data_IF_595875063667
#
_entry.id   IF_595875063667
#
_cell.length_a   1.000
_cell.length_b   1.000
_cell.length_c   1.000
_cell.angle_alpha   90.00
_cell.angle_beta   90.00
_cell.angle_gamma   90.00
#
_symmetry.space_group_name_H-M   'P 1'
#
loop_
_entity.id
_entity.type
_entity.pdbx_description
1 polymer ?
#
# COMPACT_ATOMS: atom_id res chain seq x y z
N UNK A 1 -13.91 -2.79 -9.44
CA UNK A 1 -13.12 -1.35 -9.17
C UNK A 1 -11.74 -1.39 -9.86
N UNK A 2 -11.37 -0.24 -10.35
CA UNK A 2 -9.81 -0.18 -10.13
C UNK A 2 -9.02 -1.03 -9.25
N UNK A 3 -8.92 -0.77 -8.24
CA UNK A 3 -8.16 -1.52 -7.02
C UNK A 3 -7.82 -2.94 -7.32
N UNK A 4 -9.16 -3.83 -7.61
CA UNK A 4 -9.21 -4.77 -7.63
C UNK A 4 -8.72 -5.86 -8.47
N UNK A 5 -8.31 -4.93 -9.37
CA UNK A 5 -7.54 -5.93 -10.50
C UNK A 5 -5.91 -4.94 -10.70
N UNK A 6 -5.39 -4.88 -9.15
CA UNK A 6 -3.97 -4.44 -8.48
C UNK A 6 -3.48 -5.45 -7.47
N UNK A 7 -2.58 -6.45 -8.13
CA UNK A 7 -2.26 -7.20 -7.22
C UNK A 7 -0.86 -7.51 -7.28
N UNK A 8 -0.17 -6.57 -8.47
CA UNK A 8 1.30 -6.39 -7.91
C UNK A 8 1.60 -4.42 -8.86
N UNK A 9 2.93 -4.39 -8.63
CA UNK A 9 3.42 -2.88 -8.99
C UNK A 9 3.66 -2.74 -10.61
N UNK A 10 3.58 -3.84 -11.45
CA UNK A 10 3.21 -4.47 -12.47
C UNK A 10 1.83 -3.60 -13.19
N UNK A 11 0.96 -4.01 -12.24
CA UNK A 11 -0.19 -3.33 -13.51
C UNK A 11 -0.04 -2.01 -13.24
N UNK A 12 0.06 -1.28 -11.71
CA UNK A 12 0.30 0.27 -11.84
C UNK A 12 0.96 1.00 -12.99
N UNK A 13 1.82 0.28 -13.67
CA UNK A 13 3.11 0.16 -15.15
C UNK A 13 1.87 0.57 -16.03
N UNK A 14 0.68 -0.14 -16.25
CA UNK A 14 -0.14 -0.57 -17.51
C UNK A 14 -1.13 0.48 -17.23
N UNK A 15 -1.03 1.38 -16.22
CA UNK A 15 -2.66 1.91 -16.26
C UNK A 15 -2.17 3.55 -16.68
N UNK A 16 -3.10 4.48 -17.47
CA UNK A 16 -3.06 5.58 -18.29
C UNK A 16 -3.34 6.71 -16.98
N UNK A 17 -2.93 7.84 -16.82
CA UNK A 17 -3.10 8.85 -15.99
C UNK A 17 -4.16 9.01 -15.33
N UNK A 18 -5.09 8.66 -16.10
CA UNK A 18 -6.50 9.25 -15.76
C UNK A 18 -7.01 8.04 -15.02
N UNK A 19 -6.53 6.65 -15.49
CA UNK A 19 -6.33 5.32 -14.27
C UNK A 19 -5.96 5.88 -13.03
N UNK A 20 -5.03 6.39 -13.26
CA UNK A 20 -4.22 6.36 -11.85
C UNK A 20 -4.60 7.47 -10.75
N UNK A 21 -5.50 8.56 -11.82
CA UNK A 21 -6.27 9.61 -10.58
C UNK A 21 -7.96 8.78 -9.91
N UNK A 22 -8.08 7.98 -11.18
CA UNK A 22 -9.26 6.82 -10.26
C UNK A 22 -8.74 5.87 -9.28
N UNK A 23 -7.93 5.31 -10.04
CA UNK A 23 -6.83 4.58 -8.41
C UNK A 23 -7.30 4.90 -7.23
N UNK A 24 -6.12 6.33 -7.42
CA UNK A 24 -5.78 7.34 -6.11
C UNK A 24 -7.50 7.62 -4.98
N UNK A 25 -8.36 7.86 -6.16
CA UNK A 25 -9.39 7.92 -5.31
C UNK A 25 -9.81 6.36 -4.50
N UNK A 26 -10.17 5.18 -5.13
CA UNK A 26 -10.36 3.97 -4.86
C UNK A 26 -9.45 3.72 -3.94
N UNK A 27 -8.62 3.96 -3.91
CA UNK A 27 -7.12 3.73 -2.59
C UNK A 27 -7.69 4.65 -1.33
N UNK A 28 -8.13 5.36 -1.52
CA UNK A 28 -8.25 6.81 -0.29
C UNK A 28 -9.70 5.79 0.20
N UNK A 29 -10.52 5.65 -0.56
CA UNK A 29 -11.71 4.61 0.21
C UNK A 29 -11.80 4.08 0.89
N UNK A 30 -10.93 3.15 0.21
CA UNK A 30 -10.50 1.72 0.92
C UNK A 30 -9.94 1.59 2.01
N UNK A 31 -8.76 2.72 2.33
CA UNK A 31 -7.78 3.18 3.56
C UNK A 31 -8.90 3.86 4.95
N UNK A 32 -9.75 4.89 3.93
CA UNK A 32 -10.28 5.15 4.98
C UNK A 32 -11.47 3.99 5.80
N UNK A 33 -12.02 3.21 4.64
CA UNK A 33 -12.73 1.69 5.51
C UNK A 33 -12.10 1.16 6.24
N UNK A 34 -10.83 0.24 5.80
CA UNK A 34 -9.68 0.22 6.80
C UNK A 34 -9.29 0.54 7.89
N UNK A 35 -9.34 1.73 7.99
CA UNK A 35 -8.67 2.00 9.50
C UNK A 35 -10.21 2.00 10.42
N UNK A 36 -11.08 2.59 9.64
CA UNK A 36 -12.53 2.94 10.50
C UNK A 36 -12.51 1.52 11.25
N UNK A 37 -12.44 0.25 10.63
CA UNK A 37 -12.90 -0.90 11.23
C UNK A 37 -11.90 -1.35 12.01
N UNK A 38 -10.21 -1.55 11.37
CA UNK A 38 -9.28 -1.61 12.58
C UNK A 38 -8.32 -0.98 13.55
N UNK A 39 -8.80 0.25 13.36
CA UNK A 39 -7.77 1.57 13.33
C UNK A 39 -6.63 1.26 12.86
N UNK A 40 -5.45 2.67 13.57
CA UNK A 40 -4.47 2.97 12.29
C UNK A 40 -4.12 3.84 12.19
N UNK A 41 -3.28 4.27 11.06
CA UNK A 41 -2.76 5.45 10.67
C UNK A 41 -3.33 5.73 9.20
N UNK A 42 -4.11 6.64 9.87
CA UNK A 42 -4.93 7.62 8.66
C UNK A 42 -4.19 8.10 7.77
N UNK A 43 -4.02 9.74 8.39
CA UNK A 43 -3.86 10.66 7.85
C UNK A 43 -2.06 10.88 7.09
N UNK A 44 -1.36 9.97 6.91
CA UNK A 44 -0.11 9.59 6.80
C UNK A 44 -0.45 8.77 5.28
N UNK A 45 -1.48 7.93 5.80
CA UNK A 45 -1.31 6.72 4.33
C UNK A 45 -2.25 8.00 3.40
N UNK A 46 -2.93 8.59 3.83
CA UNK A 46 -4.08 9.41 2.89
C UNK A 46 -3.17 11.08 2.34
N UNK A 47 -1.85 11.38 2.77
CA UNK A 47 -1.29 11.86 2.77
C UNK A 47 0.05 11.44 1.27
N UNK A 48 0.58 10.01 1.54
CA UNK A 48 1.00 9.50 0.54
C UNK A 48 0.88 8.48 -0.82
N UNK A 49 -1.05 8.85 -0.83
CA UNK A 49 -1.73 7.69 -1.96
C UNK A 49 -0.87 8.04 -3.19
N UNK A 50 -0.74 9.18 -3.85
CA UNK A 50 -0.28 9.82 -5.02
C UNK A 50 1.75 9.15 -4.99
N UNK A 51 1.84 9.75 -3.91
CA UNK A 51 3.51 9.53 -3.90
C UNK A 51 3.46 7.86 -3.76
N UNK A 52 3.10 7.09 -3.66
CA UNK A 52 3.19 5.62 -3.65
C UNK A 52 2.46 5.23 -4.91
N UNK A 53 2.12 5.55 -5.59
CA UNK A 53 1.67 5.33 -7.24
C UNK A 53 2.57 5.54 -7.89
N UNK A 54 3.23 7.11 -7.61
CA UNK A 54 4.58 7.36 -8.61
C UNK A 54 5.65 6.57 -8.03
N UNK A 55 6.09 6.23 -6.76
CA UNK A 55 7.18 5.09 -6.74
C UNK A 55 7.36 3.75 -7.72
N UNK A 56 5.89 3.31 -7.31
CA UNK A 56 5.62 1.98 -7.61
C UNK A 56 5.16 1.71 -9.49
N UNK A 57 5.25 3.35 -10.34
CA UNK A 57 5.18 3.37 -11.19
C UNK A 57 6.64 3.22 -12.08
N UNK A 58 7.19 4.33 -11.56
CA UNK A 58 8.75 4.40 -12.12
C UNK A 58 9.78 3.23 -11.22
N UNK A 59 9.63 2.58 -10.47
CA UNK A 59 10.58 1.56 -9.97
C UNK A 59 9.95 0.17 -10.07
N UNK A 60 10.92 -0.19 -10.05
CA UNK A 60 11.15 -2.09 -10.34
C UNK A 60 11.08 -2.56 -8.95
N UNK A 61 9.64 -2.55 -7.92
CA UNK A 61 10.31 -3.17 -6.45
C UNK A 61 9.70 -4.76 -6.89
N UNK A 62 10.34 -5.74 -5.87
CA UNK A 62 11.42 -5.88 -5.29
C UNK A 62 13.07 -5.52 -5.65
N UNK A 63 13.30 -5.58 -6.77
CA UNK A 63 14.59 -5.38 -7.61
C UNK A 63 14.88 -3.84 -6.88
N UNK A 64 14.18 -2.79 -7.50
CA UNK A 64 14.46 -1.66 -6.57
C UNK A 64 14.50 -1.48 -5.02
N UNK A 65 14.97 -0.86 -4.73
CA UNK A 65 14.44 -0.83 -3.31
C UNK A 65 14.07 0.06 -2.95
N UNK A 66 12.66 0.38 -2.11
CA UNK A 66 11.70 1.37 -1.42
C UNK A 66 11.73 1.78 -0.19
N UNK A 67 12.41 2.17 0.61
CA UNK A 67 12.26 2.29 1.82
C UNK A 67 11.23 3.24 2.47
N UNK A 68 10.86 2.95 3.99
CA UNK A 68 9.14 3.88 4.24
C UNK A 68 10.31 4.11 5.97
N UNK A 69 10.74 4.93 6.06
CA UNK A 69 10.57 5.32 7.77
C UNK A 69 9.76 5.75 8.17
N UNK A 70 9.87 5.36 9.72
CA UNK A 70 9.09 4.95 10.23
C UNK A 70 7.80 3.99 10.12
N UNK A 71 7.64 3.88 8.95
CA UNK A 71 6.60 2.86 7.98
C UNK A 71 4.80 2.86 8.37
N UNK A 72 4.90 3.82 9.45
CA UNK A 72 3.60 4.07 9.40
C UNK A 72 2.44 4.47 8.34
N UNK A 73 3.24 5.08 6.89
CA UNK A 73 2.74 5.90 6.35
C UNK A 73 2.48 4.57 5.07
N UNK A 74 2.81 2.79 5.20
CA UNK A 74 3.27 2.42 4.33
C UNK A 74 1.57 1.20 3.85
N UNK A 75 0.68 1.69 4.42
CA UNK A 75 -0.75 1.18 3.68
C UNK A 75 -0.98 0.92 2.41
N UNK A 76 -0.64 1.99 1.54
CA UNK A 76 -1.05 2.00 0.28
C UNK A 76 0.50 1.36 -0.17
N UNK A 77 1.39 1.31 0.06
CA UNK A 77 2.45 0.69 -0.62
C UNK A 77 2.44 -1.17 0.17
N UNK A 78 1.70 -0.90 0.96
CA UNK A 78 1.28 -2.56 0.72
C UNK A 78 -0.09 -3.15 0.20
N UNK A 79 -1.09 -1.98 -0.52
CA UNK A 79 -2.30 -2.71 -1.24
C UNK A 79 -1.50 -2.89 -2.55
N UNK A 80 -0.81 -1.74 -2.48
CA UNK A 80 -0.43 -2.11 -4.04
C UNK A 80 0.77 -3.39 -4.46
N UNK A 81 1.14 -4.01 -3.54
CA UNK A 81 2.12 -5.17 -3.40
C UNK A 81 1.43 -6.39 -3.39
N UNK A 82 0.03 -6.55 -3.57
CA UNK A 82 -0.57 -8.14 -3.32
C UNK A 82 -1.29 -7.76 -2.07
N UNK A 83 -1.22 -7.24 -0.88
CA UNK A 83 -1.65 -7.28 0.04
C UNK A 83 -2.73 -7.33 0.45
N UNK A 84 -4.07 -6.59 -0.40
CA UNK A 84 -5.27 -5.90 -0.11
C UNK A 84 -6.22 -6.78 0.86
N UNK A 85 -5.96 -8.13 0.91
CA UNK A 85 -6.72 -9.01 1.22
C UNK A 85 -6.30 -9.28 3.03
N UNK A 86 -4.78 -8.92 3.20
CA UNK A 86 -4.38 -9.18 4.78
C UNK A 86 -4.88 -7.79 5.53
N UNK A 87 -6.02 -6.80 4.82
CA UNK A 87 -6.28 -5.55 5.90
C UNK A 87 -7.73 -5.94 6.41
N UNK A 88 -8.22 -7.07 6.20
CA UNK A 88 -9.17 -7.65 7.02
C UNK A 88 -9.03 -8.47 8.35
N UNK A 89 -7.78 -8.49 8.36
CA UNK A 89 -6.63 -8.45 9.65
C UNK A 89 -5.84 -7.59 10.03
N UNK A 90 -6.16 -6.03 9.99
CA UNK A 90 -4.85 -5.06 10.18
C UNK A 90 -4.70 -4.99 11.33
N UNK A 91 -3.52 -5.24 12.16
CA UNK A 91 -2.73 -4.57 13.16
C UNK A 91 -3.48 -5.49 14.66
N UNK A 92 -3.73 -6.65 13.62
CA UNK A 92 -4.44 -8.00 14.01
C UNK A 92 -3.30 -8.68 14.95
N UNK A 93 -3.69 -9.19 16.51
CA UNK A 93 -2.98 -10.16 16.55
C UNK A 93 -2.61 -11.73 15.33
N UNK A 94 -1.40 -12.66 14.88
CA UNK A 94 -1.38 -13.24 13.91
C UNK A 94 -1.43 -12.34 12.60
N UNK A 95 -2.15 -11.38 12.70
CA UNK A 95 -2.62 -10.48 11.20
C UNK A 95 -1.73 -9.56 10.51
N UNK A 96 -1.68 -8.90 9.63
CA UNK A 96 -1.02 -8.03 9.21
C UNK A 96 -0.54 -6.91 9.65
N UNK A 97 0.70 -6.42 10.06
CA UNK A 97 1.31 -5.66 10.56
C UNK A 97 1.29 -3.86 10.26
N UNK A 98 1.15 -2.87 11.08
CA UNK A 98 0.74 -1.91 10.14
C UNK A 98 1.84 -1.47 10.13
N UNK A 99 2.95 -1.88 9.52
CA UNK A 99 4.36 -1.21 9.29
C UNK A 99 5.08 -2.41 8.67
N UNK A 100 5.72 -1.82 7.50
CA UNK A 100 6.66 -2.96 6.85
C UNK A 100 7.40 -4.04 7.59
N UNK A 101 7.35 -5.25 6.79
CA UNK A 101 7.62 -6.23 7.21
C UNK A 101 7.81 -7.40 6.75
N UNK A 102 9.79 -7.92 6.62
CA UNK A 102 9.92 -8.21 5.61
C UNK A 102 9.41 -10.28 5.83
N UNK A 103 8.83 -10.53 6.83
CA UNK A 103 7.76 -11.41 6.94
C UNK A 103 6.85 -11.61 6.16
N UNK A 104 6.69 -10.09 5.91
CA UNK A 104 5.31 -10.20 4.63
C UNK A 104 4.95 -10.54 3.12
N UNK A 105 5.84 -9.94 2.73
CA UNK A 105 6.50 -9.01 1.96
C UNK A 105 7.87 -9.00 1.32
N UNK A 106 8.20 -9.65 -0.15
CA UNK A 106 9.74 -8.74 -0.72
C UNK A 106 10.11 -7.42 -0.94
N UNK A 107 9.06 -6.81 -0.69
CA UNK A 107 8.81 -5.41 -0.94
C UNK A 107 9.15 -4.80 -0.03
N UNK A 108 8.94 -5.08 1.31
CA UNK A 108 9.10 -4.34 2.72
C UNK A 108 10.66 -4.71 2.99
N UNK A 109 11.40 -4.24 2.89
CA UNK A 109 13.10 -4.31 3.38
C UNK A 109 13.58 -4.07 5.06
N UNK A 110 12.88 -2.72 5.56
CA UNK A 110 13.36 -2.53 6.76
C UNK A 110 11.80 -2.20 7.58
N UNK A 111 12.06 -3.19 8.69
CA UNK A 111 11.56 -2.77 9.57
C UNK A 111 11.55 -1.82 11.02
N UNK A 112 10.90 -0.56 10.64
CA UNK A 112 10.86 0.56 11.25
C UNK A 112 9.50 1.02 12.19
N UNK A 113 9.29 1.22 13.22
CA UNK A 113 8.00 1.65 14.33
C UNK A 113 8.45 2.77 14.71
#
# INVERSE_FOLDING_TARGET
>A
MLLETIDSPADIRRLSHTELTALAVEIRQFVVDAVNRHGGHLGSNLGAVELTLAMHRVFDSPRDILLWDTGHQAYVHKLLTGRRAGFDHLRQDDGMSGYPSRLESPHDWVENS
#
